data_IF_370866288976
#
_entry.id   IF_370866288976
#
_cell.length_a   1.000
_cell.length_b   1.000
_cell.length_c   1.000
_cell.angle_alpha   90.00
_cell.angle_beta   90.00
_cell.angle_gamma   90.00
#
_symmetry.space_group_name_H-M   'P 1'
#
loop_
_entity.id
_entity.type
_entity.pdbx_description
1 polymer ?
#
# COMPACT_ATOMS: atom_id res chain seq x y z
N UNK A 1 28.98 36.28 32.92
CA UNK A 1 27.60 37.27 32.44
C UNK A 1 26.93 37.11 31.21
N UNK A 2 28.18 37.15 29.82
CA UNK A 2 27.62 37.22 28.81
C UNK A 2 27.66 36.26 27.47
N UNK A 3 27.92 34.99 27.98
CA UNK A 3 27.90 34.08 27.29
C UNK A 3 26.56 32.84 27.86
N UNK A 4 25.73 32.86 28.97
CA UNK A 4 25.12 32.46 29.44
C UNK A 4 23.77 32.56 28.59
N UNK A 5 23.34 34.07 28.04
CA UNK A 5 22.60 34.44 27.28
C UNK A 5 22.58 33.93 25.96
N UNK A 6 23.55 33.98 25.13
CA UNK A 6 23.97 33.49 24.11
C UNK A 6 23.45 32.02 23.28
N UNK A 7 23.66 31.18 24.30
CA UNK A 7 23.49 29.73 24.28
C UNK A 7 21.49 29.57 24.62
N UNK A 8 21.16 30.18 25.63
CA UNK A 8 20.19 30.33 25.80
C UNK A 8 18.37 31.18 24.25
N UNK A 9 19.65 31.91 23.74
CA UNK A 9 18.86 32.31 22.71
C UNK A 9 18.80 31.22 21.32
N UNK A 10 19.93 30.76 20.89
CA UNK A 10 20.33 30.03 19.87
C UNK A 10 19.48 28.72 20.51
N UNK A 11 18.85 28.06 21.40
CA UNK A 11 17.69 27.09 21.58
C UNK A 11 16.26 27.25 21.33
N UNK A 12 16.26 28.69 20.82
CA UNK A 12 14.91 29.33 20.65
C UNK A 12 14.03 29.30 19.46
N UNK A 13 15.51 29.17 18.20
CA UNK A 13 15.32 28.94 16.83
C UNK A 13 14.68 27.57 16.25
N UNK A 14 14.75 26.40 16.57
CA UNK A 14 14.99 25.43 16.71
C UNK A 14 13.19 24.56 16.54
N UNK A 15 12.58 25.33 17.89
CA UNK A 15 11.09 25.02 17.79
C UNK A 15 10.13 25.06 16.75
N UNK A 16 10.04 25.83 15.57
CA UNK A 16 9.34 26.56 15.08
C UNK A 16 9.13 25.65 13.43
N UNK A 17 9.53 23.69 13.89
CA UNK A 17 8.73 22.57 13.42
C UNK A 17 7.34 22.47 13.84
N UNK A 18 6.70 23.49 14.16
CA UNK A 18 5.29 23.00 13.82
C UNK A 18 4.83 22.42 13.02
N UNK A 19 5.16 20.85 13.04
CA UNK A 19 4.30 20.51 11.87
C UNK A 19 2.92 21.01 11.70
N UNK A 20 2.47 21.35 10.89
CA UNK A 20 0.89 21.27 9.63
C UNK A 20 1.06 20.07 9.87
N UNK A 21 0.09 19.72 10.52
CA UNK A 21 -0.84 18.38 10.36
C UNK A 21 -1.88 19.32 8.97
N UNK A 22 -0.88 18.84 8.08
CA UNK A 22 -2.34 18.70 6.93
C UNK A 22 -2.92 17.50 7.06
N UNK A 23 -4.18 18.45 6.81
CA UNK A 23 -5.46 17.41 6.70
C UNK A 23 -5.27 16.26 5.95
N UNK A 24 -3.99 15.31 5.85
CA UNK A 24 -3.83 14.12 5.52
C UNK A 24 -5.19 13.10 5.77
N UNK A 25 -5.91 13.10 4.69
CA UNK A 25 -7.45 12.84 5.03
C UNK A 25 -6.72 11.06 5.81
N UNK A 26 -7.17 10.89 6.83
CA UNK A 26 -6.94 9.71 7.58
C UNK A 26 -7.18 8.73 6.60
N UNK A 27 -6.11 8.48 5.94
CA UNK A 27 -6.07 7.21 5.08
C UNK A 27 -5.99 6.17 6.66
N UNK A 28 -7.08 6.05 7.28
CA UNK A 28 -7.71 4.42 7.55
C UNK A 28 -6.52 3.95 7.19
N UNK A 29 -5.92 3.69 7.96
CA UNK A 29 -4.82 2.64 7.49
C UNK A 29 -5.63 1.49 7.97
N UNK A 30 -6.13 1.22 6.55
CA UNK A 30 -7.34 0.25 6.34
C UNK A 30 -6.24 -1.27 6.08
N UNK A 31 -5.86 -1.94 6.95
CA UNK A 31 -5.30 -2.95 7.58
C UNK A 31 -6.06 -3.92 7.24
N UNK A 32 -6.24 -3.97 5.60
CA UNK A 32 -7.00 -4.78 5.12
C UNK A 32 -5.55 -5.94 5.35
N UNK A 33 -6.27 -6.65 6.05
CA UNK A 33 -5.88 -7.59 6.36
C UNK A 33 -5.64 -8.56 5.35
N UNK A 34 -4.78 -9.41 5.13
CA UNK A 34 -5.11 -9.59 4.15
C UNK A 34 -5.88 -10.83 3.70
N UNK A 35 -6.74 -10.85 2.64
CA UNK A 35 -8.00 -11.66 2.75
C UNK A 35 -7.12 -12.30 1.13
N UNK A 36 -7.00 -13.29 1.33
CA UNK A 36 -6.44 -14.68 0.24
C UNK A 36 -8.15 -14.36 -0.61
N UNK A 37 -9.34 -14.39 -0.26
CA UNK A 37 -10.21 -14.89 -1.16
C UNK A 37 -10.39 -13.50 -2.37
N UNK A 38 -10.41 -12.13 -1.53
CA UNK A 38 -10.45 -10.85 -2.36
C UNK A 38 -9.46 -11.00 -3.16
N UNK A 39 -7.89 -11.29 -2.53
CA UNK A 39 -6.58 -11.59 -3.45
C UNK A 39 -7.10 -11.91 -4.36
N UNK A 40 -7.18 -13.39 -4.27
CA UNK A 40 -7.55 -14.46 -5.95
C UNK A 40 -8.51 -13.86 -6.41
N UNK A 41 -9.79 -13.64 -6.56
CA UNK A 41 -11.06 -13.24 -7.15
C UNK A 41 -10.58 -11.84 -8.20
N UNK A 42 -9.81 -10.79 -6.95
CA UNK A 42 -9.32 -9.49 -8.13
C UNK A 42 -8.21 -10.08 -8.93
N UNK A 43 -6.89 -10.72 -8.52
CA UNK A 43 -6.09 -10.70 -9.39
C UNK A 43 -6.32 -12.12 -10.78
N UNK A 44 -7.62 -13.09 -10.74
CA UNK A 44 -8.71 -14.03 -11.79
C UNK A 44 -9.17 -12.66 -12.35
N UNK A 45 -9.86 -11.88 -11.65
CA UNK A 45 -10.48 -11.15 -12.76
C UNK A 45 -9.54 -10.15 -13.38
N UNK A 46 -8.74 -9.33 -13.21
CA UNK A 46 -7.69 -8.92 -13.90
C UNK A 46 -6.86 -9.14 -15.17
N UNK A 47 -6.75 -10.80 -14.56
CA UNK A 47 -6.00 -11.84 -15.53
C UNK A 47 -7.30 -12.01 -16.36
N UNK A 48 -8.60 -12.39 -16.44
CA UNK A 48 -9.37 -12.50 -17.55
C UNK A 48 -9.78 -11.13 -18.41
N UNK A 49 -9.86 -10.21 -17.74
CA UNK A 49 -10.21 -8.76 -18.74
C UNK A 49 -8.88 -8.68 -19.60
N UNK A 50 -7.85 -8.53 -19.06
CA UNK A 50 -6.60 -8.85 -20.00
C UNK A 50 -6.33 -9.66 -21.03
N UNK A 51 -6.45 -10.57 -20.40
CA UNK A 51 -5.94 -12.00 -21.64
C UNK A 51 -7.80 -12.67 -21.55
N UNK A 52 -8.48 -12.74 -21.42
CA UNK A 52 -9.17 -13.91 -21.67
C UNK A 52 -11.11 -13.16 -22.84
N UNK A 53 -10.89 -12.09 -22.68
CA UNK A 53 -12.35 -11.36 -23.13
C UNK A 53 -11.48 -11.58 -24.78
N UNK A 54 -10.31 -11.48 -25.03
CA UNK A 54 -9.80 -11.35 -26.78
C UNK A 54 -9.26 -12.77 -27.06
N UNK A 55 -9.25 -13.82 -25.80
CA UNK A 55 -8.72 -15.09 -26.61
C UNK A 55 -9.57 -16.03 -26.92
N UNK A 56 -8.74 -16.86 -27.43
CA UNK A 56 -9.51 -18.14 -28.30
C UNK A 56 -9.31 -19.55 -27.23
N UNK A 57 -8.47 -18.97 -26.27
CA UNK A 57 -8.21 -20.06 -25.53
C UNK A 57 -9.33 -20.26 -24.40
N UNK A 58 -9.89 -21.87 -24.46
CA UNK A 58 -10.78 -22.19 -23.73
C UNK A 58 -10.53 -21.97 -22.30
N UNK A 59 -8.76 -22.66 -22.38
CA UNK A 59 -8.17 -22.73 -20.80
C UNK A 59 -7.95 -21.29 -19.77
N UNK A 60 -8.51 -20.31 -21.04
CA UNK A 60 -7.83 -18.63 -19.96
C UNK A 60 -8.29 -18.91 -19.02
N UNK A 61 -9.96 -19.03 -18.61
CA UNK A 61 -10.13 -18.37 -17.18
C UNK A 61 -9.50 -19.87 -15.89
N UNK A 62 -9.03 -20.66 -16.45
CA UNK A 62 -8.59 -21.70 -15.27
C UNK A 62 -7.22 -21.53 -15.21
N UNK A 63 -6.56 -21.12 -16.04
CA UNK A 63 -5.22 -20.69 -16.12
C UNK A 63 -5.05 -19.13 -15.09
N UNK A 64 -6.02 -18.13 -15.52
CA UNK A 64 -5.86 -16.89 -14.86
C UNK A 64 -6.50 -17.58 -13.46
N UNK A 65 -7.03 -18.27 -13.07
CA UNK A 65 -7.26 -18.82 -11.62
C UNK A 65 -6.26 -19.38 -11.05
N UNK A 66 -5.35 -20.27 -11.52
CA UNK A 66 -4.04 -20.98 -11.18
C UNK A 66 -3.24 -19.92 -10.75
N UNK A 67 -3.10 -18.54 -11.67
CA UNK A 67 -2.27 -17.77 -11.28
C UNK A 67 -2.61 -16.87 -10.51
N UNK A 68 -3.67 -16.78 -9.94
CA UNK A 68 -3.96 -15.58 -8.94
C UNK A 68 -3.84 -16.60 -8.22
N UNK A 69 -4.11 -17.95 -7.79
CA UNK A 69 -4.14 -18.24 -6.32
C UNK A 69 -2.46 -18.50 -6.29
N UNK A 70 -1.58 -18.67 -6.98
CA UNK A 70 0.28 -18.73 -6.93
C UNK A 70 0.51 -17.33 -6.80
N UNK A 71 -0.15 -16.43 -6.80
CA UNK A 71 0.48 -15.04 -6.63
C UNK A 71 -0.25 -14.81 -4.88
N UNK A 72 -1.36 -14.98 -4.95
CA UNK A 72 -2.03 -15.06 -3.58
C UNK A 72 -0.74 -15.51 -2.12
N UNK A 73 -0.79 -16.80 -2.63
CA UNK A 73 -0.13 -17.62 -1.90
C UNK A 73 1.40 -17.10 -1.91
N UNK A 74 2.02 -16.49 -2.73
CA UNK A 74 2.78 -16.06 -2.71
C UNK A 74 3.48 -14.75 -1.87
N UNK A 75 2.17 -13.99 -1.78
CA UNK A 75 1.77 -12.59 -1.21
C UNK A 75 1.65 -12.82 0.30
N UNK A 76 0.96 -14.57 0.39
CA UNK A 76 0.45 -14.37 2.25
C UNK A 76 1.72 -14.94 3.25
N UNK A 77 2.82 -15.23 1.91
CA UNK A 77 3.82 -15.30 3.05
C UNK A 77 5.48 -14.23 2.96
N UNK A 78 4.87 -13.29 2.26
CA UNK A 78 5.50 -12.04 2.92
C UNK A 78 5.18 -11.23 3.98
#
# INVERSE_FOLDING_TARGET
MNHLWKIICSFMIWFSVAAYADDEPTVVEDTQDFNMDMCIQNNKNECVNANCLTSTDIECIPKCEAKAQDKCKEQSLE
#
